data_IF_657181531894
#
_entry.id   IF_657181531894
#
_cell.length_a   1.000
_cell.length_b   1.000
_cell.length_c   1.000
_cell.angle_alpha   90.00
_cell.angle_beta   90.00
_cell.angle_gamma   90.00
#
_symmetry.space_group_name_H-M   'P 1'
#
loop_
_entity.id
_entity.type
_entity.pdbx_description
1 polymer ?
#
# COMPACT_ATOMS: atom_id res chain seq x y z
N UNK A 1 27.90 7.98 -28.57
CA UNK A 1 27.15 7.55 -27.20
C UNK A 1 26.91 5.88 -27.23
N UNK A 2 27.80 5.32 -26.62
CA UNK A 2 27.69 3.66 -26.35
C UNK A 2 26.79 2.97 -25.73
N UNK A 3 25.86 2.17 -26.70
CA UNK A 3 24.75 1.44 -26.11
C UNK A 3 24.92 1.10 -24.90
N UNK A 4 25.63 0.72 -24.25
CA UNK A 4 25.65 0.39 -22.52
C UNK A 4 25.18 2.07 -21.47
N UNK A 5 25.34 2.95 -22.14
CA UNK A 5 25.06 4.67 -21.94
C UNK A 5 23.40 4.53 -21.69
N UNK A 6 23.30 4.01 -22.65
CA UNK A 6 21.37 4.02 -22.86
C UNK A 6 20.47 3.16 -22.53
N UNK A 7 21.08 1.94 -22.03
CA UNK A 7 20.21 0.79 -21.14
C UNK A 7 20.76 1.17 -19.55
N UNK A 8 21.58 2.16 -19.23
CA UNK A 8 21.03 2.35 -17.70
C UNK A 8 20.29 3.78 -17.47
N UNK A 9 20.07 4.44 -18.48
CA UNK A 9 19.75 5.61 -18.27
C UNK A 9 17.95 5.59 -18.09
N UNK A 10 17.50 4.20 -18.55
CA UNK A 10 16.01 3.85 -18.87
C UNK A 10 15.67 3.31 -17.48
N UNK A 11 16.55 2.31 -16.57
CA UNK A 11 16.53 1.48 -15.75
C UNK A 11 16.39 2.54 -14.30
N UNK A 12 17.04 3.61 -14.45
CA UNK A 12 16.77 4.43 -13.48
C UNK A 12 15.45 5.90 -13.45
N UNK A 13 14.85 5.63 -14.25
CA UNK A 13 13.71 6.02 -14.84
C UNK A 13 12.69 5.51 -14.34
N UNK A 14 12.65 3.97 -14.54
CA UNK A 14 11.47 2.72 -14.10
C UNK A 14 11.90 2.95 -12.90
N UNK A 15 13.18 3.04 -11.84
CA UNK A 15 13.00 3.02 -10.16
C UNK A 15 12.29 4.81 -9.87
N UNK A 16 12.87 5.55 -10.40
CA UNK A 16 11.92 6.57 -10.03
C UNK A 16 10.46 6.69 -10.23
N UNK A 17 9.82 6.37 -10.96
CA UNK A 17 8.29 5.97 -11.38
C UNK A 17 7.93 5.22 -10.17
N UNK A 18 8.38 3.90 -10.09
CA UNK A 18 8.14 2.68 -8.84
C UNK A 18 8.44 3.68 -7.57
N UNK A 19 9.44 4.30 -7.24
CA UNK A 19 9.41 5.22 -5.97
C UNK A 19 8.38 6.54 -5.89
N UNK A 20 8.20 6.96 -6.84
CA UNK A 20 6.99 8.00 -7.15
C UNK A 20 5.50 7.13 -6.57
N UNK A 21 5.39 5.96 -7.24
CA UNK A 21 4.46 5.35 -6.60
C UNK A 21 3.77 4.46 -5.95
N UNK A 22 5.11 3.95 -5.31
CA UNK A 22 5.09 3.67 -3.82
C UNK A 22 4.88 4.49 -2.52
N UNK A 23 5.60 6.02 -3.10
CA UNK A 23 5.40 7.48 -2.43
C UNK A 23 3.97 7.30 -1.87
N UNK A 24 2.71 7.71 -3.34
CA UNK A 24 1.92 7.39 -3.31
C UNK A 24 0.67 6.77 -2.75
N UNK A 25 1.34 5.42 -2.88
CA UNK A 25 0.99 4.11 -2.42
C UNK A 25 0.55 4.26 -0.80
N UNK A 26 2.02 4.69 -0.11
CA UNK A 26 1.99 4.83 1.43
C UNK A 26 1.82 6.26 1.68
N UNK A 27 1.49 7.46 0.91
CA UNK A 27 0.65 8.72 1.44
C UNK A 27 -0.96 7.99 1.82
N UNK A 28 -1.40 7.70 0.20
CA UNK A 28 -2.69 6.80 0.62
C UNK A 28 -2.87 6.27 1.30
N UNK A 29 -2.24 5.01 1.51
CA UNK A 29 -2.59 4.11 2.90
C UNK A 29 -2.34 5.21 4.07
N UNK A 30 -1.21 5.79 4.79
CA UNK A 30 -1.05 6.60 6.31
C UNK A 30 -2.67 7.37 6.04
N UNK A 31 -2.96 7.87 5.20
CA UNK A 31 -4.22 9.03 4.35
C UNK A 31 -5.62 8.32 5.25
N UNK A 32 -5.64 7.01 4.45
CA UNK A 32 -6.72 5.97 4.78
C UNK A 32 -6.71 6.01 6.39
N UNK A 33 -6.16 4.90 6.17
CA UNK A 33 -6.08 4.60 8.05
C UNK A 33 -6.33 5.48 8.83
N UNK A 34 -5.58 7.11 9.03
CA UNK A 34 -5.82 7.94 10.19
C UNK A 34 -7.07 8.51 9.74
N UNK A 35 -7.94 8.20 9.27
CA UNK A 35 -9.31 9.07 8.88
C UNK A 35 -10.84 8.24 8.80
N UNK A 36 -11.31 8.91 9.87
CA UNK A 36 -12.96 8.67 9.99
C UNK A 36 -13.80 8.16 8.99
N UNK A 37 -13.43 8.15 7.76
CA UNK A 37 -13.71 8.30 6.39
C UNK A 37 -14.12 7.29 6.01
N UNK A 38 -14.01 6.12 6.61
CA UNK A 38 -14.20 4.20 5.96
C UNK A 38 -15.78 4.14 5.47
N UNK A 39 -16.27 4.62 6.18
CA UNK A 39 -17.96 4.10 6.07
C UNK A 39 -18.65 5.07 6.32
N UNK A 40 -20.19 5.25 6.39
CA UNK A 40 -21.17 5.86 7.11
C UNK A 40 -22.29 4.76 7.36
N UNK A 41 -22.47 5.49 8.10
CA UNK A 41 -23.69 5.27 8.75
C UNK A 41 -24.90 6.07 9.20
N UNK A 42 -26.45 5.97 9.34
CA UNK A 42 -27.44 7.01 9.44
C UNK A 42 -26.85 7.96 10.96
N UNK A 43 -26.37 7.32 11.62
CA UNK A 43 -25.63 8.20 13.06
C UNK A 43 -24.40 8.32 12.98
N UNK A 44 -23.77 8.22 12.51
CA UNK A 44 -22.17 8.25 12.55
C UNK A 44 -21.39 7.98 11.35
N UNK A 45 -20.03 8.60 11.37
CA UNK A 45 -18.99 8.31 10.33
C UNK A 45 -17.63 7.58 11.25
N UNK A 46 -17.50 6.14 10.66
CA UNK A 46 -16.31 4.96 11.00
C UNK A 46 -15.25 4.89 10.31
N UNK A 47 -13.92 5.43 10.98
CA UNK A 47 -12.84 4.68 10.38
C UNK A 47 -11.92 3.38 10.29
N UNK A 48 -10.64 3.21 10.42
CA UNK A 48 -10.43 2.41 10.81
C UNK A 48 -10.34 1.74 12.80
N UNK A 49 -9.48 3.32 13.08
CA UNK A 49 -9.36 3.29 14.82
C UNK A 49 -10.07 4.59 15.15
N UNK A 50 -11.15 4.96 14.69
CA UNK A 50 -12.41 6.10 15.49
C UNK A 50 -13.54 5.95 14.78
N UNK A 51 -14.36 6.44 15.52
CA UNK A 51 -15.61 6.61 15.20
C UNK A 51 -16.27 7.67 15.57
N UNK A 52 -17.17 8.86 14.95
CA UNK A 52 -17.47 10.36 14.90
C UNK A 52 -18.85 10.12 15.27
N UNK A 53 -20.02 10.03 16.16
CA UNK A 53 -21.02 10.32 15.78
C UNK A 53 -21.49 11.27 15.52
N UNK A 54 -22.88 11.71 14.53
CA UNK A 54 -23.35 13.04 14.32
C UNK A 54 -23.91 13.52 16.03
N UNK A 55 -23.48 14.52 16.39
CA UNK A 55 -24.10 15.47 16.98
C UNK A 55 -23.52 15.32 18.23
N UNK A 56 -22.25 14.34 18.26
CA UNK A 56 -21.65 14.56 19.56
C UNK A 56 -20.88 15.45 19.46
N UNK A 57 -19.83 16.38 20.60
CA UNK A 57 -18.44 16.86 20.56
C UNK A 57 -17.36 15.81 20.50
N UNK A 58 -16.94 15.33 19.25
CA UNK A 58 -16.07 14.38 19.29
C UNK A 58 -16.01 13.29 18.67
N UNK A 59 -14.78 12.22 18.30
CA UNK A 59 -14.54 11.23 18.08
C UNK A 59 -14.08 10.25 19.17
N UNK A 60 -14.52 9.06 18.98
CA UNK A 60 -14.18 7.98 20.15
C UNK A 60 -13.27 6.78 19.16
N UNK A 61 -12.03 7.10 20.26
CA UNK A 61 -10.95 5.65 19.55
C UNK A 61 -11.69 4.21 19.95
N UNK A 62 -11.68 3.59 19.13
CA UNK A 62 -12.06 2.19 19.05
C UNK A 62 -10.35 1.01 19.32
N UNK A 63 -10.71 0.61 20.35
CA UNK A 63 -9.75 0.12 20.97
C UNK A 63 -9.30 -1.67 20.39
N UNK A 64 -8.86 -2.28 20.19
CA UNK A 64 -8.30 -3.79 19.82
C UNK A 64 -9.02 -4.48 20.57
N UNK A 65 -9.55 -5.28 20.48
CA UNK A 65 -9.92 -6.90 21.57
C UNK A 65 -10.79 -6.09 22.44
N UNK A 66 -11.63 -4.88 22.25
CA UNK A 66 -12.49 -4.34 22.84
C UNK A 66 -13.72 -5.40 22.77
N UNK A 67 -14.77 -5.21 23.71
CA UNK A 67 -15.49 -6.32 23.90
C UNK A 67 -16.81 -6.48 22.64
N UNK A 68 -16.98 -4.88 22.26
CA UNK A 68 -18.10 -4.58 21.08
C UNK A 68 -17.11 -4.63 19.82
N UNK A 69 -15.86 -4.70 19.86
CA UNK A 69 -15.27 -4.97 18.40
C UNK A 69 -15.45 -6.88 18.05
N UNK A 70 -16.25 -6.64 16.92
CA UNK A 70 -16.52 -7.84 15.92
C UNK A 70 -14.77 -8.44 15.64
N UNK A 71 -14.44 -9.51 15.94
CA UNK A 71 -13.21 -9.98 16.06
C UNK A 71 -12.18 -10.32 14.81
N UNK A 72 -13.29 -10.05 13.72
CA UNK A 72 -13.11 -10.66 12.39
C UNK A 72 -12.37 -8.81 12.01
N UNK A 73 -13.00 -7.83 12.55
CA UNK A 73 -12.42 -6.35 12.10
C UNK A 73 -11.24 -6.14 12.72
N UNK A 74 -10.85 -6.68 13.80
CA UNK A 74 -9.53 -6.39 14.44
C UNK A 74 -8.71 -7.24 13.33
N UNK A 75 -8.65 -8.34 12.72
CA UNK A 75 -7.87 -8.90 11.98
C UNK A 75 -7.61 -7.79 10.96
N UNK A 76 -8.74 -7.57 10.25
CA UNK A 76 -8.60 -6.95 9.46
C UNK A 76 -7.89 -5.29 9.39
N UNK A 77 -8.01 -4.66 10.66
CA UNK A 77 -7.18 -4.03 11.32
C UNK A 77 -5.56 -4.22 11.37
N UNK A 78 -5.26 -5.16 11.56
CA UNK A 78 -3.93 -5.41 12.12
C UNK A 78 -2.96 -5.79 10.57
N UNK A 79 -3.55 -6.67 9.90
CA UNK A 79 -3.56 -6.97 8.40
C UNK A 79 -3.18 -5.67 7.54
N UNK A 80 -3.86 -4.64 7.58
CA UNK A 80 -3.95 -3.08 7.41
C UNK A 80 -2.27 -2.20 7.44
N UNK A 81 -2.95 -2.57 8.84
CA UNK A 81 -1.16 -2.12 9.93
C UNK A 81 0.00 -2.65 9.48
N UNK A 82 0.07 -4.12 9.07
CA UNK A 82 1.00 -5.11 8.78
C UNK A 82 1.49 -4.37 7.07
N UNK A 83 0.82 -4.61 6.21
CA UNK A 83 0.84 -3.88 5.03
C UNK A 83 1.22 -2.65 5.19
N UNK A 84 0.86 -1.67 5.97
CA UNK A 84 1.66 -0.11 6.18
C UNK A 84 3.06 -0.29 6.55
N UNK A 85 3.13 -1.29 7.17
CA UNK A 85 4.88 -1.09 7.97
C UNK A 85 5.62 -1.86 6.61
N UNK A 86 4.90 -2.56 5.82
CA UNK A 86 6.04 -3.20 4.79
C UNK A 86 6.03 -2.36 3.55
N UNK A 87 5.35 -1.54 3.44
CA UNK A 87 5.47 0.12 2.53
C UNK A 87 6.22 1.08 3.00
N UNK A 88 5.51 1.19 4.46
CA UNK A 88 7.39 2.23 5.07
C UNK A 88 8.71 1.76 4.35
N UNK A 89 8.73 0.16 5.08
CA UNK A 89 9.98 -0.38 4.71
C UNK A 89 10.47 -0.31 3.51
N UNK A 90 9.49 -0.97 2.78
CA UNK A 90 10.12 -0.69 0.95
C UNK A 90 10.14 0.69 0.17
N UNK A 91 9.78 1.61 1.07
CA UNK A 91 9.85 2.93 0.47
C UNK A 91 11.06 3.46 0.70
N UNK A 92 11.32 2.99 1.57
CA UNK A 92 13.01 3.62 2.85
C UNK A 92 13.72 2.90 2.18
N UNK A 93 13.72 1.32 1.75
CA UNK A 93 14.82 0.88 0.79
C UNK A 93 14.77 1.51 -0.65
N UNK A 94 13.25 1.56 -1.28
CA UNK A 94 13.40 2.20 -2.89
C UNK A 94 14.40 3.34 -3.01
N UNK A 95 13.80 4.35 -2.12
CA UNK A 95 14.81 5.71 -2.14
C UNK A 95 16.74 5.11 -1.84
N UNK A 96 17.01 4.37 -0.42
CA UNK A 96 18.37 4.05 -0.93
C UNK A 96 18.82 3.39 -1.74
N UNK A 97 17.97 2.91 -2.39
CA UNK A 97 18.55 1.58 -3.79
C UNK A 97 18.58 2.63 -5.16
N UNK A 98 18.30 4.15 -4.97
CA UNK A 98 18.61 5.11 -5.96
C UNK A 98 20.00 5.74 -5.22
N UNK A 99 20.42 5.72 -4.37
CA UNK A 99 21.45 6.47 -3.92
C UNK A 99 22.80 5.36 -3.59
N UNK A 100 22.80 4.67 -2.92
CA UNK A 100 24.04 3.50 -2.40
C UNK A 100 23.75 2.21 -3.04
N UNK A 101 22.50 1.49 -2.89
CA UNK A 101 22.61 -0.32 -2.88
C UNK A 101 22.10 -0.50 -4.24
N UNK A 102 22.82 -1.41 -5.12
CA UNK A 102 22.15 -2.52 -5.82
C UNK A 102 21.79 -3.59 -5.73
N UNK A 103 22.11 -4.20 -4.68
CA UNK A 103 21.44 -5.60 -4.54
C UNK A 103 19.74 -5.76 -3.60
N UNK A 104 19.35 -4.25 -3.38
CA UNK A 104 17.86 -4.92 -2.40
C UNK A 104 17.02 -4.51 -2.96
N UNK A 105 16.77 -4.91 -4.71
CA UNK A 105 16.14 -5.49 -5.28
C UNK A 105 14.75 -6.28 -4.89
N UNK A 106 15.66 -7.24 -4.80
CA UNK A 106 14.28 -8.43 -4.62
C UNK A 106 13.53 -8.10 -2.85
N UNK A 107 14.32 -8.32 -2.63
CA UNK A 107 14.39 -7.01 -0.67
C UNK A 107 12.72 -6.39 -1.14
N UNK A 108 12.86 -5.47 -1.84
CA UNK A 108 11.56 -4.41 -2.14
C UNK A 108 10.61 -5.06 -2.86
N UNK A 109 10.82 -5.85 -3.31
CA UNK A 109 9.35 -6.95 -4.46
C UNK A 109 8.72 -7.54 -3.86
N UNK A 110 9.20 -8.45 -2.85
CA UNK A 110 9.14 -9.52 -1.65
C UNK A 110 8.48 -8.86 -0.77
N UNK A 111 8.78 -7.26 0.18
CA UNK A 111 7.89 -6.65 0.73
C UNK A 111 6.62 -5.92 0.03
N UNK A 112 6.99 -5.70 -1.03
CA UNK A 112 5.36 -5.06 -2.18
C UNK A 112 4.51 -6.29 -1.48
N UNK A 113 5.30 -7.35 -2.43
CA UNK A 113 3.99 -9.04 -2.42
C UNK A 113 3.36 -8.97 -0.92
N UNK A 114 4.09 -8.82 0.05
CA UNK A 114 3.37 -9.14 1.28
C UNK A 114 2.54 -8.00 1.57
N UNK A 115 2.96 -6.71 1.62
CA UNK A 115 1.92 -5.64 1.64
C UNK A 115 1.04 -5.63 0.25
N UNK A 116 0.62 -6.03 -0.49
CA UNK A 116 -0.68 -6.28 -1.56
C UNK A 116 -1.45 -6.97 -0.93
N UNK A 117 -0.72 -8.24 -0.53
CA UNK A 117 -1.35 -9.81 -0.26
C UNK A 117 -2.09 -9.14 0.82
N UNK A 118 -1.71 -8.76 1.98
CA UNK A 118 -2.30 -8.22 3.35
C UNK A 118 -2.84 -7.20 3.00
N UNK A 119 -3.14 -6.25 1.97
CA UNK A 119 -3.77 -5.28 2.01
C UNK A 119 -5.42 -5.85 1.24
N UNK A 120 -4.80 -7.09 0.32
CA UNK A 120 -5.78 -7.39 -0.32
C UNK A 120 -7.32 -8.12 0.32
N UNK A 121 -6.13 -8.70 1.30
CA UNK A 121 -7.17 -9.81 2.57
C UNK A 121 -7.43 -8.83 3.96
N UNK A 122 -6.94 -7.81 3.87
CA UNK A 122 -7.66 -6.94 5.27
C UNK A 122 -8.51 -6.48 4.31
N UNK A 123 -8.69 -5.32 3.05
CA UNK A 123 -9.98 -5.02 2.20
C UNK A 123 -10.65 -5.53 2.49
N UNK A 124 -10.56 -6.64 1.62
CA UNK A 124 -12.05 -7.46 1.58
C UNK A 124 -12.03 -8.06 2.36
N UNK A 125 -11.86 -8.56 3.53
CA UNK A 125 -12.80 -8.72 5.29
C UNK A 125 -13.26 -7.81 5.63
N UNK A 126 -12.88 -6.48 5.23
CA UNK A 126 -13.39 -5.46 5.60
C UNK A 126 -14.73 -5.21 4.90
N UNK A 127 -14.70 -5.15 3.43
CA UNK A 127 -15.85 -5.14 2.66
C UNK A 127 -16.96 -6.18 2.81
N UNK A 128 -16.41 -7.63 2.94
CA UNK A 128 -17.35 -8.95 3.27
C UNK A 128 -18.23 -8.46 4.83
N UNK A 129 -17.50 -7.82 5.46
CA UNK A 129 -18.29 -7.62 7.25
C UNK A 129 -19.27 -6.51 6.82
N UNK A 130 -19.06 -5.68 5.86
CA UNK A 130 -19.82 -4.26 5.94
C UNK A 130 -19.90 -4.25 4.96
N UNK A 131 -20.69 -5.43 4.03
CA UNK A 131 -21.34 -5.28 2.76
C UNK A 131 -22.48 -4.87 2.71
N UNK A 132 -23.38 -4.26 3.67
CA UNK A 132 -24.61 -3.30 3.65
C UNK A 132 -24.65 -1.92 3.94
N UNK A 133 -22.85 -1.76 4.36
CA UNK A 133 -22.71 -0.12 4.60
C UNK A 133 -22.33 0.72 3.47
N UNK A 134 -22.55 2.20 3.32
CA UNK A 134 -22.64 3.01 1.99
C UNK A 134 -20.64 3.36 2.47
N UNK A 135 -19.23 2.84 1.71
CA UNK A 135 -18.11 3.22 1.47
C UNK A 135 -18.24 4.66 1.15
N UNK A 136 -17.23 5.06 2.02
CA UNK A 136 -16.52 6.52 1.45
C UNK A 136 -14.93 7.23 1.00
N UNK A 137 -14.95 8.13 0.40
CA UNK A 137 -13.20 7.84 -0.14
C UNK A 137 -12.56 7.76 0.17
N UNK A 138 -12.20 7.54 1.81
CA UNK A 138 -11.13 7.30 2.39
C UNK A 138 -10.46 5.22 2.07
N UNK A 139 -11.89 4.97 2.28
CA UNK A 139 -11.79 3.54 2.13
C UNK A 139 -11.52 3.15 0.35
N UNK A 140 -11.97 3.99 -0.61
CA UNK A 140 -11.35 4.05 -1.75
C UNK A 140 -10.56 4.29 -1.55
N UNK A 141 -9.76 5.64 -1.17
CA UNK A 141 -8.04 5.80 -1.06
C UNK A 141 -6.98 4.51 -0.80
N UNK A 142 -7.57 3.80 0.34
CA UNK A 142 -7.15 2.58 0.37
C UNK A 142 -6.19 1.56 -0.85
N UNK A 143 -8.05 0.78 -1.19
CA UNK A 143 -8.17 0.21 -2.42
C UNK A 143 -6.99 1.25 -3.47
N UNK A 144 -7.28 2.26 -4.11
CA UNK A 144 -5.91 3.21 -4.74
C UNK A 144 -4.56 2.56 -4.38
N UNK A 145 -4.87 3.14 -3.25
CA UNK A 145 -2.97 2.72 -2.62
C UNK A 145 -2.65 1.34 -2.97
N UNK A 146 -3.42 0.22 -2.83
CA UNK A 146 -3.56 -1.18 -3.02
C UNK A 146 -3.45 -1.56 -4.52
N UNK A 147 -3.84 -1.37 -5.51
CA UNK A 147 -3.62 -1.05 -6.48
C UNK A 147 -2.60 -0.52 -7.06
N UNK A 148 -1.78 0.76 -6.75
CA UNK A 148 -0.48 1.23 -7.18
C UNK A 148 0.37 0.41 -6.65
N UNK A 149 -0.01 -0.37 -5.23
CA UNK A 149 1.84 -1.49 -4.88
C UNK A 149 1.26 -2.79 -5.88
N UNK A 150 0.26 -3.23 -6.49
CA UNK A 150 0.15 -3.94 -7.38
C UNK A 150 0.63 -3.50 -8.91
N UNK A 151 0.61 -2.18 -9.37
CA UNK A 151 1.41 -1.55 -10.22
C UNK A 151 2.77 -1.78 -10.24
N UNK A 152 3.32 -1.14 -8.88
CA UNK A 152 4.79 -1.34 -8.71
C UNK A 152 5.26 -3.01 -8.81
N UNK A 153 4.72 -3.31 -8.83
CA UNK A 153 5.13 -5.32 -8.06
C UNK A 153 5.36 -5.26 -10.24
N UNK A 154 4.50 -5.42 -10.53
CA UNK A 154 4.28 -5.67 -12.39
C UNK A 154 5.25 -4.38 -12.71
N UNK A 155 5.47 -3.71 -12.53
CA UNK A 155 6.97 -2.34 -13.51
C UNK A 155 7.89 -2.83 -12.82
N UNK A 156 8.25 -3.57 -11.94
CA UNK A 156 9.46 -3.79 -11.12
C UNK A 156 10.20 -5.55 -12.14
N UNK A 157 8.83 -6.29 -12.21
CA UNK A 157 9.05 -7.59 -12.58
C UNK A 157 9.48 -7.64 -13.88
N UNK A 158 8.49 -6.59 -14.63
CA UNK A 158 8.85 -6.25 -15.83
C UNK A 158 10.35 -5.52 -16.23
N UNK A 159 10.49 -4.93 -15.23
CA UNK A 159 11.85 -4.32 -15.16
C UNK A 159 13.22 -5.49 -15.12
N UNK A 160 13.13 -6.05 -14.57
CA UNK A 160 13.96 -7.41 -14.43
C UNK A 160 14.29 -8.36 -15.57
N UNK A 161 13.15 -8.84 -15.88
CA UNK A 161 12.57 -9.81 -17.23
C UNK A 161 13.48 -8.58 -18.43
N UNK A 162 13.41 -7.69 -18.94
CA UNK A 162 13.75 -6.53 -19.66
C UNK A 162 15.39 -6.84 -19.44
N UNK A 163 16.04 -6.77 -18.22
CA UNK A 163 17.52 -6.53 -18.03
C UNK A 163 18.05 -7.72 -18.41
N UNK A 164 17.06 -8.91 -17.82
CA UNK A 164 18.06 -10.75 -18.27
C UNK A 164 17.94 -10.57 -19.63
N UNK A 165 16.86 -10.93 -20.27
CA UNK A 165 16.96 -10.92 -22.07
C UNK A 165 18.18 -10.36 -22.70
N UNK A 166 18.40 -8.51 -22.22
CA UNK A 166 19.25 -7.77 -22.76
C UNK A 166 20.95 -8.34 -22.09
N UNK A 167 21.27 -9.26 -21.55
CA UNK A 167 21.99 -9.35 -20.80
C UNK A 167 22.68 -10.59 -21.60
N UNK A 168 21.64 -11.95 -21.89
CA UNK A 168 21.95 -12.98 -22.74
C UNK A 168 22.59 -13.11 -24.31
N UNK A 169 22.38 -11.57 -24.89
CA UNK A 169 22.73 -11.46 -26.22
C UNK A 169 23.87 -10.15 -25.87
N UNK A 170 25.41 -11.23 -25.78
CA UNK A 170 26.62 -10.25 -26.24
C UNK A 170 26.89 -10.48 -27.46
N UNK A 171 26.59 -9.31 -28.00
CA UNK A 171 26.88 -8.79 -29.52
C UNK A 171 28.73 -8.73 -29.17
#
# INVERSE_FOLDING_TARGET
>A
MSKQHVKTMQLKEVYFVVWILLTFAFLAYVTSLTTAHWRVTDSYFEGLFERCEYGEDGCRFLYFFDHHSAKEFDVARILLLGACAFLIISTFLSYGSLCFFKNVYLAIILLNVLAFILSLIGLSLYTHHHSNSSFKWSFGLSWAGCLSIGVVILLMCLGDFCYENNKSDPE
#
